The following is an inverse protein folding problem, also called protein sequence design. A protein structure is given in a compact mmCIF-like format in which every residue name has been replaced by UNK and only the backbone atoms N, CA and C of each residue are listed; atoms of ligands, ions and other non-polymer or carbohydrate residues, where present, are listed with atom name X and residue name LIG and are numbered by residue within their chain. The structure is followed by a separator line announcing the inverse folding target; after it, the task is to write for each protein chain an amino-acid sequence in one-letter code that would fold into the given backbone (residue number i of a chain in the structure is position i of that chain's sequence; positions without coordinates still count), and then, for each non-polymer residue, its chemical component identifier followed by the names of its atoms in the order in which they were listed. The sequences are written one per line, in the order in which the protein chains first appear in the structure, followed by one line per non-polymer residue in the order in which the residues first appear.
data_IF_194929253152
#
_entry.id   IF_194929253152
#
_cell.length_a   1.000
_cell.length_b   1.000
_cell.length_c   1.000
_cell.angle_alpha   90.00
_cell.angle_beta   90.00
_cell.angle_gamma   90.00
#
_symmetry.space_group_name_H-M   'P 1'
#
loop_
_entity.id
_entity.type
_entity.pdbx_description
1 polymer ?
#
# COMPACT_ATOMS: atom_id res chain seq x y z
N UNK A 1 14.74 -7.62 5.07
CA UNK A 1 13.95 -7.09 4.53
C UNK A 1 14.23 -5.55 4.98
N UNK A 2 14.51 -4.77 4.58
CA UNK A 2 14.54 -2.95 5.28
C UNK A 2 13.45 -2.29 5.54
N UNK A 3 12.49 -1.85 6.53
CA UNK A 3 11.41 -1.10 6.44
C UNK A 3 12.24 0.63 6.89
N UNK A 4 11.44 1.47 5.84
CA UNK A 4 11.77 3.12 5.90
C UNK A 4 10.38 3.50 5.92
N UNK A 5 10.59 4.61 7.42
CA UNK A 5 9.57 5.56 6.84
C UNK A 5 9.92 6.59 6.03
N UNK A 6 9.43 7.19 5.26
CA UNK A 6 9.66 7.62 3.96
C UNK A 6 9.32 9.05 4.34
N UNK A 7 10.25 9.88 3.47
CA UNK A 7 10.33 11.39 3.77
C UNK A 7 9.41 11.98 2.90
N UNK A 8 9.47 13.10 2.30
CA UNK A 8 9.11 14.05 1.48
C UNK A 8 8.79 14.09 0.47
N UNK A 9 9.53 13.64 -0.53
CA UNK A 9 9.71 13.00 -2.16
C UNK A 9 8.72 12.11 -2.48
N UNK A 10 8.62 12.29 -4.07
CA UNK A 10 7.31 11.67 -5.12
C UNK A 10 7.30 10.10 -4.37
N UNK A 11 8.14 9.27 -3.60
CA UNK A 11 7.82 7.99 -3.72
C UNK A 11 7.75 7.34 -2.63
N UNK A 12 7.45 8.51 -1.53
CA UNK A 12 6.78 8.32 -0.30
C UNK A 12 5.85 7.12 0.44
N UNK A 13 5.68 6.66 1.30
CA UNK A 13 4.70 5.80 2.06
C UNK A 13 5.08 6.08 3.48
N UNK A 14 4.25 5.95 4.80
CA UNK A 14 4.27 5.42 5.95
C UNK A 14 5.21 3.96 5.73
N UNK A 15 5.33 3.32 5.20
CA UNK A 15 5.64 2.52 4.74
C UNK A 15 6.18 2.00 3.19
N UNK A 16 7.15 1.58 3.25
CA UNK A 16 7.42 1.47 1.48
C UNK A 16 8.44 -0.36 1.59
N UNK A 17 7.65 -0.98 0.61
CA UNK A 17 8.54 -2.43 0.18
C UNK A 17 8.88 -2.25 -0.85
N UNK A 18 10.24 -2.42 -0.72
CA UNK A 18 10.95 -2.40 -1.99
C UNK A 18 11.77 -3.64 -2.60
N UNK A 19 11.64 -4.31 -3.33
CA UNK A 19 12.23 -5.82 -3.71
C UNK A 19 12.31 -6.82 -2.31
N UNK A 20 10.69 -6.92 -2.14
CA UNK A 20 10.52 -7.37 -0.75
C UNK A 20 9.88 -8.28 -1.03
N UNK A 21 10.05 -9.98 -0.69
CA UNK A 21 9.40 -10.94 -0.70
C UNK A 21 8.99 -11.17 0.63
N UNK A 22 7.86 -12.46 0.79
CA UNK A 22 7.30 -12.98 2.02
C UNK A 22 7.39 -11.84 3.25
N UNK A 23 6.98 -10.75 2.77
CA UNK A 23 7.08 -9.27 4.55
C UNK A 23 5.30 -9.72 4.73
N UNK A 24 5.31 -9.17 6.08
CA UNK A 24 4.01 -9.04 6.60
C UNK A 24 3.90 -7.53 7.37
N UNK A 25 2.80 -6.81 7.17
CA UNK A 25 2.47 -5.52 7.37
C UNK A 25 1.05 -6.06 8.08
N UNK A 26 1.13 -5.75 9.39
CA UNK A 26 -0.29 -6.15 9.89
C UNK A 26 -0.71 -5.41 10.71
N UNK A 27 -2.30 -5.10 11.48
CA UNK A 27 -2.55 -4.10 12.46
C UNK A 27 -2.24 -2.99 13.18
N UNK A 28 -1.26 -1.99 11.84
CA UNK A 28 -0.85 -0.87 12.00
C UNK A 28 -1.64 0.26 11.38
N UNK A 29 -1.18 1.59 11.98
CA UNK A 29 -2.09 3.15 11.27
C UNK A 29 -1.22 3.69 10.31
N UNK A 30 -1.16 3.82 9.44
CA UNK A 30 -0.42 4.58 7.98
C UNK A 30 -1.31 5.82 7.60
N UNK A 31 -2.05 6.34 8.56
CA UNK A 31 -2.70 7.39 7.99
C UNK A 31 -1.61 8.88 8.18
N UNK A 32 -2.48 9.88 7.06
CA UNK A 32 -1.89 11.10 7.66
C UNK A 32 -0.75 11.33 6.82
N UNK A 33 -0.10 10.58 5.37
CA UNK A 33 1.26 10.69 5.12
C UNK A 33 1.11 11.62 4.25
N UNK A 34 1.90 11.91 3.66
CA UNK A 34 2.03 13.23 2.39
C UNK A 34 1.78 12.21 1.10
N UNK A 35 2.17 11.44 1.27
CA UNK A 35 1.53 10.79 -0.35
C UNK A 35 0.92 9.16 0.06
N UNK A 36 1.18 8.24 0.06
CA UNK A 36 0.97 6.81 0.35
C UNK A 36 0.84 6.18 1.67
N UNK A 37 0.19 5.56 1.95
CA UNK A 37 0.15 4.66 3.12
C UNK A 37 0.84 3.39 3.41
N UNK A 38 0.92 2.76 2.33
CA UNK A 38 1.49 1.53 2.46
C UNK A 38 1.87 1.87 0.66
N UNK A 39 3.01 1.41 0.77
CA UNK A 39 3.55 1.32 -0.63
C UNK A 39 3.89 -0.16 -1.21
N UNK A 40 4.20 -0.84 -2.14
CA UNK A 40 4.73 -2.20 -2.17
C UNK A 40 5.38 -1.82 -3.96
N UNK A 41 6.74 -1.52 -4.24
CA UNK A 41 7.35 -1.17 -5.62
C UNK A 41 8.57 -2.07 -6.12
N UNK A 42 8.61 -2.25 -6.96
CA UNK A 42 9.63 -3.13 -7.96
C UNK A 42 9.86 -4.32 -7.62
N UNK A 43 9.11 -5.40 -7.75
CA UNK A 43 9.41 -6.83 -7.76
C UNK A 43 8.90 -7.14 -6.14
N UNK A 44 7.67 -6.36 -5.14
CA UNK A 44 7.30 -6.94 -3.80
C UNK A 44 6.14 -7.92 -4.13
N UNK A 45 6.41 -9.18 -3.94
CA UNK A 45 5.74 -10.03 -4.18
C UNK A 45 5.41 -11.16 -2.78
N UNK A 46 4.52 -11.96 -2.72
CA UNK A 46 4.47 -12.80 -1.63
C UNK A 46 4.18 -12.07 -0.26
N UNK A 47 3.69 -10.86 0.17
CA UNK A 47 3.58 -10.15 1.00
C UNK A 47 2.53 -10.10 1.56
N UNK A 48 1.89 -10.33 2.53
CA UNK A 48 0.78 -10.26 3.66
C UNK A 48 0.81 -8.74 3.87
N UNK A 49 -0.82 -7.99 3.89
CA UNK A 49 -1.05 -6.96 4.06
C UNK A 49 -2.73 -7.36 4.79
N UNK A 50 -2.69 -6.83 5.81
CA UNK A 50 -4.18 -7.02 6.89
C UNK A 50 -4.21 -6.33 7.57
N UNK A 51 -5.23 -6.01 8.32
CA UNK A 51 -5.62 -5.25 9.26
C UNK A 51 -5.21 -4.04 9.59
N UNK A 52 -4.87 -3.23 8.40
CA UNK A 52 -3.90 -2.05 8.32
C UNK A 52 -4.87 -0.99 8.45
N UNK A 53 -4.94 0.75 9.27
CA UNK A 53 -5.40 1.42 8.59
C UNK A 53 -4.65 2.77 7.60
N UNK A 54 -5.24 2.78 6.55
CA UNK A 54 -3.99 4.05 5.80
C UNK A 54 -5.00 5.06 5.13
N UNK A 55 -5.64 5.93 5.79
CA UNK A 55 -6.61 6.53 5.26
C UNK A 55 -6.48 8.01 5.63
N UNK A 56 -6.66 8.96 4.93
CA UNK A 56 -6.23 10.48 4.80
C UNK A 56 -4.54 10.49 4.22
N UNK A 57 -4.55 9.92 3.32
CA UNK A 57 -3.12 9.74 2.64
C UNK A 57 -3.38 10.81 1.55
N UNK A 58 -2.52 11.54 1.10
CA UNK A 58 -2.69 12.66 0.40
C UNK A 58 -2.74 12.03 -1.38
N UNK A 59 -2.30 10.39 -1.31
CA UNK A 59 -2.63 9.89 -2.64
C UNK A 59 -3.19 8.94 -2.60
N UNK A 60 -2.59 7.46 -2.15
CA UNK A 60 -3.15 6.17 -1.76
C UNK A 60 -2.99 5.64 -0.67
N UNK A 61 -3.91 5.04 -0.13
CA UNK A 61 -4.00 4.21 1.11
C UNK A 61 -3.10 3.53 0.95
N UNK A 62 -3.15 2.21 -0.15
CA UNK A 62 -2.22 1.09 -0.17
C UNK A 62 -1.90 1.03 -2.07
N UNK A 63 -0.65 0.93 -2.40
CA UNK A 63 -0.23 1.06 -3.96
C UNK A 63 0.47 -0.07 -3.73
N UNK A 64 0.49 -0.43 -4.86
CA UNK A 64 1.19 -1.31 -5.53
C UNK A 64 1.66 -1.23 -7.02
N UNK A 65 2.71 -1.59 -7.66
CA UNK A 65 3.20 -0.75 -8.15
C UNK A 65 4.48 -1.80 -8.63
N UNK A 66 4.59 -1.77 -10.60
CA UNK A 66 6.06 -2.20 -10.99
C UNK A 66 5.89 -3.62 -10.52
N UNK A 67 5.31 -4.68 -11.07
CA UNK A 67 5.34 -5.98 -11.39
C UNK A 67 5.17 -6.56 -9.92
N UNK A 68 4.32 -5.97 -8.92
CA UNK A 68 4.57 -6.55 -7.14
C UNK A 68 3.74 -7.80 -7.33
N UNK A 69 3.64 -9.29 -7.30
CA UNK A 69 2.92 -9.64 -7.40
C UNK A 69 2.53 -11.03 -6.39
N UNK A 70 1.47 -12.15 -6.53
CA UNK A 70 0.89 -12.49 -5.44
C UNK A 70 0.90 -12.60 -4.17
N UNK A 71 0.77 -10.81 -3.95
CA UNK A 71 0.24 -10.51 -2.57
C UNK A 71 -1.17 -11.00 -2.43
N UNK A 72 -1.06 -10.91 -0.67
CA UNK A 72 -2.40 -10.88 -0.05
C UNK A 72 -2.82 -9.61 0.49
N UNK A 73 -4.08 -8.72 -0.29
CA UNK A 73 -4.70 -7.56 0.54
C UNK A 73 -5.53 -7.56 1.18
N UNK A 74 -5.73 -7.81 2.74
CA UNK A 74 -6.82 -8.16 3.68
C UNK A 74 -7.78 -7.72 4.11
N UNK A 75 -9.04 -7.04 4.58
CA UNK A 75 -9.39 -6.57 6.14
C UNK A 75 -8.73 -5.12 6.22
N UNK A 76 -7.77 -4.52 5.53
CA UNK A 76 -7.37 -3.05 5.44
C UNK A 76 -8.41 -2.07 5.41
N UNK A 77 -8.80 -0.97 6.13
CA UNK A 77 -9.57 0.32 5.97
C UNK A 77 -8.59 1.44 4.99
N UNK A 78 -8.77 1.39 3.75
CA UNK A 78 -7.93 1.97 3.20
C UNK A 78 -8.84 3.15 2.43
N UNK A 79 -8.58 4.27 2.45
CA UNK A 79 -8.95 5.67 1.74
C UNK A 79 -7.56 6.75 1.19
N UNK A 80 -8.25 7.61 0.65
CA UNK A 80 -7.48 8.46 -0.20
C UNK A 80 -8.22 9.95 0.43
N UNK A 81 -7.11 11.07 0.03
CA UNK A 81 -7.25 12.28 0.24
C UNK A 81 -8.31 13.32 -0.90
N UNK A 82 -7.97 12.57 -2.14
CA UNK A 82 -8.44 13.32 -3.35
C UNK A 82 -9.48 12.81 -3.80
N UNK A 83 -10.70 13.44 -4.11
CA UNK A 83 -11.82 13.28 -4.90
C UNK A 83 -11.89 12.90 -6.37
N UNK A 84 -11.00 12.70 -6.92
CA UNK A 84 -10.45 12.47 -8.44
C UNK A 84 -10.42 10.73 -8.72
N UNK A 85 -10.99 10.89 -9.44
CA UNK A 85 -12.07 9.44 -10.44
C UNK A 85 -10.65 8.18 -9.91
N UNK A 86 -9.54 8.82 -10.73
CA UNK A 86 -8.18 8.06 -10.29
C UNK A 86 -7.61 7.56 -9.66
N UNK A 87 -8.26 7.87 -7.98
CA UNK A 87 -7.15 7.52 -6.57
C UNK A 87 -8.53 6.69 -5.84
N UNK A 88 -7.73 5.67 -5.89
CA UNK A 88 -8.83 4.25 -5.14
C UNK A 88 -7.68 3.97 -4.06
N UNK A 89 -8.58 3.74 -2.47
CA UNK A 89 -8.07 3.56 -1.65
C UNK A 89 -7.18 2.56 -1.76
N UNK A 90 -7.52 1.42 -2.44
CA UNK A 90 -5.99 0.45 -2.26
C UNK A 90 -6.33 0.32 -4.52
N UNK A 91 -4.86 0.60 -5.03
CA UNK A 91 -5.01 0.48 -6.43
C UNK A 91 -3.55 -0.31 -6.92
N UNK A 92 -3.84 -0.77 -7.73
CA UNK A 92 -2.74 -1.81 -8.15
C UNK A 92 -2.14 -1.62 -9.72
N UNK A 93 -1.10 -1.49 -10.02
CA UNK A 93 -0.20 -0.76 -11.47
C UNK A 93 0.33 -1.71 -11.82
N UNK A 94 0.27 -2.47 -12.54
CA UNK A 94 1.22 -3.47 -13.42
C UNK A 94 2.02 -4.66 -12.29
N UNK A 95 0.53 -4.92 -12.06
CA UNK A 95 0.32 -5.94 -10.75
C UNK A 95 -0.43 -7.13 -10.63
N UNK A 96 0.23 -8.30 -10.71
CA UNK A 96 -0.94 -9.33 -11.25
C UNK A 96 -0.77 -10.57 -10.23
N UNK A 97 -1.69 -11.25 -10.45
CA UNK A 97 -2.35 -12.33 -9.43
C UNK A 97 -2.21 -11.73 -7.52
N UNK A 98 -3.11 -10.83 -7.38
CA UNK A 98 -2.85 -10.15 -6.10
C UNK A 98 -4.45 -10.84 -5.44
N UNK A 99 -4.14 -11.16 -4.60
CA UNK A 99 -5.65 -11.38 -3.22
C UNK A 99 -6.12 -10.13 -2.92
N UNK A 100 -7.20 -9.42 -3.30
CA UNK A 100 -7.72 -8.40 -2.64
C UNK A 100 -9.32 -8.70 -2.32
N UNK A 101 -9.34 -8.33 -0.49
CA UNK A 101 -10.80 -9.17 -0.23
C UNK A 101 -11.01 -8.59 1.23
N UNK A 102 -11.94 -7.71 1.30
CA UNK A 102 -12.52 -7.66 2.70
C UNK A 102 -12.22 -6.54 3.35
N UNK A 103 -11.50 -5.77 2.28
CA UNK A 103 -11.29 -4.04 2.64
C UNK A 103 -11.90 -3.05 2.63
N UNK A 104 -12.33 -2.33 3.06
CA UNK A 104 -13.38 -0.86 3.26
C UNK A 104 -12.56 0.55 3.07
N UNK A 105 -13.50 1.20 2.56
CA UNK A 105 -12.88 2.75 2.63
C UNK A 105 -13.17 3.61 3.69
#
# INVERSE_FOLDING_TARGET
STVYNAGTSSDNAGIKLENTKNGKITNNNFSNNGRHGIYLWNDSDNNTISGNIAINNDKRGIYLQDDCNNNTISGNTASNYMTSKQDEGIYLDGSDNNTVSKNCK
#
